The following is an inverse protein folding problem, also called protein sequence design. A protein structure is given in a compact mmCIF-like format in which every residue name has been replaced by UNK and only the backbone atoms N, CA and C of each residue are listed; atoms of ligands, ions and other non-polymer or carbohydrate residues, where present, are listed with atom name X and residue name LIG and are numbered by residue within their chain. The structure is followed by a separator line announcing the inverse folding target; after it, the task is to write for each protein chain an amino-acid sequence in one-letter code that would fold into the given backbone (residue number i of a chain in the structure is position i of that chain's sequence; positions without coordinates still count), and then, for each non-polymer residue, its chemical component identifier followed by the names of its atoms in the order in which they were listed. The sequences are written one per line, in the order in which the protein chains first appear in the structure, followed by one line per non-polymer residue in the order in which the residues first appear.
data_IF_091812188319
#
_entry.id   IF_091812188319
#
_cell.length_a   1.000
_cell.length_b   1.000
_cell.length_c   1.000
_cell.angle_alpha   90.00
_cell.angle_beta   90.00
_cell.angle_gamma   90.00
#
_symmetry.space_group_name_H-M   'P 1'
#
loop_
_entity.id
_entity.type
_entity.pdbx_description
1 polymer ?
#
# COMPACT_ATOMS: atom_id res chain seq x y z
N UNK A 1 44.06 16.22 40.13
CA UNK A 1 44.46 14.61 39.82
C UNK A 1 43.92 13.93 38.74
N UNK A 2 44.43 13.35 37.81
CA UNK A 2 44.89 12.46 36.90
C UNK A 2 43.40 12.12 36.16
N UNK A 3 42.60 13.17 34.74
CA UNK A 3 42.06 12.48 34.11
C UNK A 3 42.69 10.95 33.21
N UNK A 4 42.14 9.80 32.93
CA UNK A 4 41.92 8.73 32.37
C UNK A 4 41.52 9.18 30.88
N UNK A 5 42.59 8.86 30.02
CA UNK A 5 42.10 9.11 28.55
C UNK A 5 41.24 7.09 28.17
N UNK A 6 40.16 7.72 27.75
CA UNK A 6 39.18 6.58 26.94
C UNK A 6 39.90 6.84 25.31
N UNK A 7 40.55 5.67 24.70
CA UNK A 7 41.06 6.33 23.24
C UNK A 7 39.87 5.24 22.14
N UNK A 8 39.58 6.46 21.13
CA UNK A 8 38.82 6.16 20.46
C UNK A 8 39.50 4.80 19.58
N UNK A 9 38.79 3.89 19.42
CA UNK A 9 39.09 3.10 18.45
C UNK A 9 37.90 2.71 16.83
N UNK A 10 38.72 3.22 16.19
CA UNK A 10 38.21 3.64 14.77
C UNK A 10 37.99 1.88 13.98
N UNK A 11 36.90 1.74 13.47
CA UNK A 11 37.16 0.45 12.81
C UNK A 11 37.26 0.82 11.09
N UNK A 12 38.46 -0.32 10.96
CA UNK A 12 39.02 -0.50 9.52
C UNK A 12 37.96 -0.72 8.41
N UNK A 13 37.98 0.06 7.46
CA UNK A 13 37.48 0.02 6.48
C UNK A 13 38.11 -1.07 5.54
N UNK A 14 37.35 -2.22 5.35
CA UNK A 14 38.06 -3.16 4.78
C UNK A 14 37.48 -3.24 2.94
N UNK A 15 38.38 -2.85 2.12
CA UNK A 15 38.01 -3.06 0.61
C UNK A 15 37.06 -4.18 0.44
N UNK A 16 36.29 -3.90 -0.70
CA UNK A 16 35.67 -4.66 -1.33
C UNK A 16 34.74 -3.85 -2.86
N UNK A 17 35.18 -2.23 -2.80
CA UNK A 17 34.90 -1.90 -4.24
C UNK A 17 35.82 -2.11 -5.34
N UNK A 18 35.32 -2.43 -6.82
CA UNK A 18 35.72 -2.71 -7.74
C UNK A 18 35.60 -3.68 -8.56
N UNK A 19 34.13 -4.34 -8.65
CA UNK A 19 34.19 -5.09 -10.40
C UNK A 19 32.87 -5.57 -10.63
N UNK A 20 32.15 -4.57 -11.74
CA UNK A 20 31.69 -4.75 -12.65
C UNK A 20 30.48 -4.25 -13.00
N UNK A 21 31.49 -2.46 -13.89
CA UNK A 21 30.83 -1.89 -14.49
C UNK A 21 31.61 -2.24 -15.67
N UNK A 22 31.06 -3.04 -16.40
CA UNK A 22 31.51 -3.41 -18.28
C UNK A 22 30.67 -4.39 -18.90
N UNK A 23 29.70 -3.96 -19.26
CA UNK A 23 29.42 -4.84 -20.92
C UNK A 23 28.05 -4.78 -20.56
N UNK A 24 26.91 -4.19 -21.08
CA UNK A 24 26.71 -4.45 -22.07
C UNK A 24 25.97 -3.37 -22.99
N UNK A 25 26.66 -3.39 -23.89
CA UNK A 25 26.57 -1.68 -25.08
C UNK A 25 27.16 -2.62 -25.95
N UNK A 26 26.19 -3.32 -27.11
CA UNK A 26 26.28 -3.65 -28.35
C UNK A 26 24.86 -4.37 -28.94
N UNK A 27 24.23 -4.45 -29.30
CA UNK A 27 23.55 -5.23 -30.43
C UNK A 27 22.41 -4.20 -30.70
N UNK A 28 22.55 -2.95 -31.67
CA UNK A 28 21.71 -2.48 -32.35
C UNK A 28 22.21 -2.97 -33.76
N UNK A 29 21.48 -3.56 -34.04
CA UNK A 29 21.77 -3.41 -36.14
C UNK A 29 20.99 -4.71 -36.42
N UNK A 30 20.16 -5.09 -37.29
CA UNK A 30 19.75 -6.03 -38.48
C UNK A 30 18.55 -5.56 -38.70
N UNK A 31 18.15 -4.58 -39.72
CA UNK A 31 17.45 -4.35 -40.52
C UNK A 31 17.68 -5.08 -42.03
N UNK A 32 17.36 -5.41 -42.90
CA UNK A 32 15.92 -5.20 -43.47
C UNK A 32 15.07 -6.34 -44.16
N UNK A 33 13.81 -6.35 -43.91
CA UNK A 33 13.05 -6.16 -45.62
C UNK A 33 13.17 -7.12 -46.04
N UNK A 34 11.49 -8.06 -46.14
CA UNK A 34 11.03 -8.57 -47.93
C UNK A 34 9.44 -8.23 -47.51
N UNK A 35 9.34 -7.18 -49.01
CA UNK A 35 7.87 -7.16 -48.96
C UNK A 35 7.87 -8.39 -49.61
N UNK A 36 6.61 -9.13 -50.28
CA UNK A 36 5.86 -9.46 -50.90
C UNK A 36 4.48 -9.64 -50.86
N UNK A 37 3.92 -9.51 -51.85
CA UNK A 37 2.45 -9.29 -52.35
C UNK A 37 2.04 -10.54 -52.79
N UNK A 38 0.69 -11.09 -52.08
CA UNK A 38 0.35 -12.36 -53.28
C UNK A 38 -1.22 -12.20 -52.83
N UNK A 39 -2.45 -11.88 -53.02
CA UNK A 39 -3.55 -11.98 -53.92
C UNK A 39 -4.61 -13.11 -53.81
N UNK A 40 -5.42 -13.28 -53.84
CA UNK A 40 -6.78 -13.60 -54.37
C UNK A 40 -6.92 -15.37 -53.26
N UNK A 41 -7.95 -15.02 -52.90
CA UNK A 41 -9.63 -15.51 -53.01
C UNK A 41 -9.67 -16.90 -53.57
N UNK A 42 -10.96 -17.36 -52.45
CA UNK A 42 -11.58 -18.18 -53.10
C UNK A 42 -13.27 -17.94 -52.44
N UNK A 43 -14.08 -17.94 -52.23
CA UNK A 43 -15.30 -18.44 -51.95
C UNK A 43 -16.06 -19.49 -51.73
N UNK A 44 -16.61 -19.82 -51.00
CA UNK A 44 -17.15 -21.01 -49.81
C UNK A 44 -18.22 -20.95 -49.14
N UNK A 45 -19.97 -20.31 -49.36
CA UNK A 45 -20.16 -20.59 -48.33
C UNK A 45 -20.79 -21.97 -47.83
N UNK A 46 -20.40 -22.36 -46.93
CA UNK A 46 -21.64 -22.87 -46.32
C UNK A 46 -22.37 -22.89 -44.70
N UNK A 47 -23.38 -22.27 -44.59
CA UNK A 47 -24.32 -22.14 -43.15
C UNK A 47 -24.25 -23.13 -42.54
N UNK A 48 -23.89 -22.92 -40.85
CA UNK A 48 -24.24 -23.91 -40.03
C UNK A 48 -24.14 -23.34 -38.75
N UNK A 49 -25.67 -23.04 -38.61
CA UNK A 49 -26.18 -22.34 -37.14
C UNK A 49 -25.56 -23.44 -35.67
N UNK A 50 -24.46 -22.73 -35.44
CA UNK A 50 -24.53 -23.45 -33.88
C UNK A 50 -24.85 -22.42 -32.81
N UNK A 51 -26.10 -22.36 -32.79
CA UNK A 51 -26.35 -21.68 -31.36
C UNK A 51 -25.49 -22.26 -30.05
N UNK A 52 -24.38 -21.93 -29.77
CA UNK A 52 -23.87 -22.10 -28.76
C UNK A 52 -23.62 -21.48 -27.36
N UNK A 53 -24.73 -21.52 -26.71
CA UNK A 53 -24.40 -20.32 -25.24
C UNK A 53 -23.33 -21.10 -24.39
N UNK A 54 -22.34 -19.97 -25.03
CA UNK A 54 -21.32 -20.16 -23.90
C UNK A 54 -21.56 -18.78 -23.47
N UNK A 55 -22.74 -19.13 -22.07
CA UNK A 55 -22.41 -18.27 -21.23
C UNK A 55 -20.61 -18.54 -20.39
N UNK A 56 -20.07 -17.55 -21.22
CA UNK A 56 -19.31 -16.84 -19.76
C UNK A 56 -19.24 -17.11 -18.59
N UNK A 57 -20.10 -17.90 -17.98
CA UNK A 57 -20.05 -17.31 -16.40
C UNK A 57 -18.23 -16.77 -16.47
N UNK A 58 -18.03 -15.54 -15.84
CA UNK A 58 -16.91 -14.93 -15.23
C UNK A 58 -17.70 -15.61 -14.05
N UNK A 59 -16.87 -16.71 -13.37
CA UNK A 59 -16.51 -17.25 -11.81
C UNK A 59 -16.02 -15.83 -11.36
N UNK A 60 -16.67 -15.33 -10.73
CA UNK A 60 -16.06 -14.15 -10.10
C UNK A 60 -15.46 -14.75 -8.84
N UNK A 61 -14.08 -15.33 -9.15
CA UNK A 61 -13.66 -15.74 -7.56
C UNK A 61 -13.35 -14.44 -7.02
N UNK A 62 -14.47 -14.36 -5.86
CA UNK A 62 -14.52 -13.78 -4.67
C UNK A 62 -14.45 -15.59 -3.49
N UNK A 63 -13.40 -15.74 -3.62
CA UNK A 63 -13.02 -16.76 -2.10
C UNK A 63 -13.40 -15.46 -1.14
N UNK A 64 -14.63 -16.87 -0.66
CA UNK A 64 -15.45 -15.81 0.26
C UNK A 64 -14.61 -15.09 1.33
N UNK A 65 -15.01 -13.85 1.65
CA UNK A 65 -14.19 -13.52 3.20
C UNK A 65 -14.52 -13.53 4.26
N UNK A 66 -13.35 -14.37 4.97
CA UNK A 66 -13.80 -15.62 5.93
C UNK A 66 -13.56 -14.63 6.87
N UNK A 67 -13.53 -12.80 7.57
CA UNK A 67 -12.96 -12.16 7.71
C UNK A 67 -13.24 -10.81 7.84
N UNK A 68 -14.69 -10.47 8.07
CA UNK A 68 -14.99 -8.58 7.64
C UNK A 68 -14.44 -7.92 8.37
N UNK A 69 -13.85 -6.62 7.94
CA UNK A 69 -13.60 -5.59 9.03
C UNK A 69 -14.64 -5.36 9.82
N UNK A 70 -14.55 -5.03 10.99
CA UNK A 70 -15.40 -4.16 12.19
C UNK A 70 -15.75 -3.10 11.99
N UNK A 71 -16.58 -2.04 12.09
CA UNK A 71 -16.31 -0.84 12.17
C UNK A 71 -16.19 -0.07 13.70
N UNK A 72 -15.44 -0.88 14.43
CA UNK A 72 -14.52 -1.04 15.52
C UNK A 72 -12.88 -0.33 15.23
N UNK A 73 -12.68 -0.36 13.85
CA UNK A 73 -11.26 -0.65 13.12
C UNK A 73 -11.14 1.32 13.53
N UNK A 74 -9.69 1.32 13.46
CA UNK A 74 -9.78 2.66 13.35
C UNK A 74 -7.97 2.71 12.52
N UNK A 75 -7.90 3.97 12.20
CA UNK A 75 -6.30 4.16 11.59
C UNK A 75 -6.07 5.48 11.86
N UNK A 76 -5.16 6.13 12.50
CA UNK A 76 -4.87 7.63 12.68
C UNK A 76 -3.52 7.88 12.08
N UNK A 77 -2.97 8.95 11.96
CA UNK A 77 -2.31 9.35 11.73
C UNK A 77 -1.60 10.93 12.35
N UNK A 78 -0.41 11.11 12.47
CA UNK A 78 0.30 12.17 12.65
C UNK A 78 0.96 12.95 11.33
N UNK A 79 0.42 14.14 11.86
CA UNK A 79 1.21 15.59 10.70
C UNK A 79 1.43 16.36 11.31
N UNK A 80 3.20 16.80 11.33
CA UNK A 80 4.11 17.41 11.94
C UNK A 80 4.44 18.90 11.18
N UNK A 81 3.83 20.08 11.78
CA UNK A 81 4.14 21.55 11.53
C UNK A 81 5.56 21.80 11.68
N UNK A 82 6.28 23.00 11.19
CA UNK A 82 7.55 23.57 11.65
C UNK A 82 8.39 22.68 12.42
N UNK A 83 8.23 20.96 12.30
CA UNK A 83 9.74 20.78 12.83
C UNK A 83 9.22 20.74 14.49
N UNK A 84 7.38 20.96 14.79
CA UNK A 84 7.38 21.33 16.16
C UNK A 84 6.29 20.78 16.87
N UNK A 85 4.93 20.91 16.05
CA UNK A 85 3.70 20.83 16.12
C UNK A 85 3.31 19.52 15.63
N UNK A 86 2.70 18.59 16.35
CA UNK A 86 2.37 17.23 15.84
C UNK A 86 0.63 17.29 16.26
N UNK A 87 0.19 17.04 15.45
CA UNK A 87 -1.54 16.61 15.12
C UNK A 87 -1.58 15.62 15.19
N UNK A 88 -2.38 14.78 15.92
CA UNK A 88 -2.99 13.35 15.41
C UNK A 88 -4.31 13.47 14.82
N UNK A 89 -4.85 12.91 13.55
CA UNK A 89 -5.87 12.91 12.73
C UNK A 89 -6.06 11.62 12.59
N UNK A 90 -7.62 11.25 12.10
CA UNK A 90 -8.24 9.96 11.91
C UNK A 90 -9.00 9.73 10.61
N UNK A 91 -8.75 8.14 10.46
CA UNK A 91 -9.45 8.13 8.33
C UNK A 91 -10.33 7.44 8.90
N UNK A 92 -11.85 7.57 8.82
CA UNK A 92 -12.87 7.45 8.93
C UNK A 92 -13.42 6.21 8.45
N UNK A 93 -13.28 6.01 6.96
CA UNK A 93 -13.74 5.06 5.72
C UNK A 93 -13.01 4.94 5.75
N UNK A 94 -12.99 2.92 6.60
CA UNK A 94 -12.00 1.72 5.73
C UNK A 94 -12.91 0.80 5.46
N UNK A 95 -12.75 -0.17 4.49
CA UNK A 95 -13.88 -0.91 4.29
C UNK A 95 -12.78 -2.34 4.17
N UNK A 96 -12.92 -3.71 3.83
CA UNK A 96 -12.54 -4.97 2.91
C UNK A 96 -12.59 -5.76 4.07
N UNK A 97 -11.31 -7.08 3.89
CA UNK A 97 -11.60 -7.99 4.99
C UNK A 97 -10.48 -9.00 4.77
N UNK A 98 -9.98 -10.13 5.10
CA UNK A 98 -9.59 -10.97 4.43
C UNK A 98 -10.08 -12.34 4.26
N UNK A 99 -9.61 -13.12 3.50
CA UNK A 99 -9.92 -13.90 2.26
C UNK A 99 -9.95 -15.24 2.98
N UNK A 100 -10.92 -16.49 2.64
CA UNK A 100 -10.34 -17.99 3.49
C UNK A 100 -8.75 -18.41 3.23
N UNK A 101 -8.13 -17.54 2.22
CA UNK A 101 -6.64 -18.00 1.64
C UNK A 101 -5.75 -17.45 2.03
N UNK A 102 -5.84 -16.23 3.26
CA UNK A 102 -5.45 -15.34 3.82
C UNK A 102 -4.84 -14.12 3.04
N UNK A 103 -5.66 -13.34 2.15
CA UNK A 103 -5.18 -12.45 1.24
C UNK A 103 -6.38 -11.62 1.85
N UNK A 104 -5.45 -10.26 2.29
CA UNK A 104 -5.88 -8.92 3.02
C UNK A 104 -6.24 -8.08 1.56
N UNK A 105 -7.74 -7.67 1.88
CA UNK A 105 -7.82 -6.57 0.86
C UNK A 105 -8.46 -5.23 1.64
N UNK A 106 -7.82 -4.20 1.76
CA UNK A 106 -8.61 -3.14 2.42
C UNK A 106 -8.64 -2.00 1.45
N UNK A 107 -9.83 -0.81 1.39
CA UNK A 107 -9.95 -0.22 1.00
C UNK A 107 -10.25 1.32 1.52
N UNK A 108 -9.19 2.53 1.52
CA UNK A 108 -9.07 3.87 2.46
C UNK A 108 -9.87 5.05 2.17
N UNK A 109 -11.16 5.21 1.76
CA UNK A 109 -11.75 6.12 1.47
C UNK A 109 -10.72 7.76 2.20
N UNK A 110 -10.07 8.39 1.80
CA UNK A 110 -9.23 9.51 1.82
C UNK A 110 -9.79 10.30 2.05
N UNK A 111 -10.68 10.64 1.62
CA UNK A 111 -11.40 11.92 1.85
C UNK A 111 -12.31 12.35 3.21
N UNK A 112 -12.28 10.92 3.33
CA UNK A 112 -12.66 10.93 5.13
C UNK A 112 -12.16 10.79 6.25
N UNK A 113 -10.58 11.92 5.81
CA UNK A 113 -9.66 12.26 7.20
C UNK A 113 -10.93 13.18 7.80
N UNK A 114 -10.19 12.93 9.19
CA UNK A 114 -10.62 14.31 10.07
C UNK A 114 -9.88 14.33 10.77
N UNK A 115 -9.61 16.07 10.85
CA UNK A 115 -8.58 17.18 11.48
C UNK A 115 -9.21 17.44 12.44
N UNK A 116 -10.28 17.29 12.95
CA UNK A 116 -11.12 18.28 13.76
C UNK A 116 -11.23 19.98 13.41
N UNK A 117 -10.96 19.71 12.08
CA UNK A 117 -11.09 21.80 11.31
C UNK A 117 -11.61 21.17 9.95
N UNK A 118 -12.77 21.31 9.44
CA UNK A 118 -13.35 21.08 8.61
C UNK A 118 -12.68 21.78 7.13
N UNK A 119 -12.03 23.13 7.56
CA UNK A 119 -11.75 23.99 6.39
C UNK A 119 -10.30 22.93 5.85
N UNK A 120 -9.85 22.41 7.15
CA UNK A 120 -8.92 21.93 7.11
C UNK A 120 -9.22 20.48 5.95
N UNK A 121 -9.98 19.66 6.09
CA UNK A 121 -10.48 18.34 5.79
C UNK A 121 -10.52 18.70 4.04
N UNK A 122 -11.26 19.91 3.77
CA UNK A 122 -11.63 20.19 2.41
C UNK A 122 -10.28 20.61 2.15
N UNK A 123 -9.50 21.41 2.21
CA UNK A 123 -8.07 21.45 1.21
C UNK A 123 -7.41 20.25 1.24
N UNK A 124 -7.31 19.42 2.63
CA UNK A 124 -6.68 18.33 2.15
C UNK A 124 -6.99 17.36 0.52
N UNK A 125 -8.56 17.20 1.05
CA UNK A 125 -9.94 16.44 0.05
C UNK A 125 -8.90 17.38 -1.91
N UNK A 126 -9.05 19.04 -1.39
CA UNK A 126 -8.63 19.50 -2.81
C UNK A 126 -7.15 18.97 -3.01
N UNK A 127 -6.26 19.46 -2.51
CA UNK A 127 -4.86 19.52 -2.88
C UNK A 127 -4.65 18.07 -2.68
N UNK A 128 -4.63 17.39 -2.06
CA UNK A 128 -3.55 15.74 -1.76
C UNK A 128 -4.91 14.75 -2.94
N UNK A 129 -5.80 14.77 -2.67
CA UNK A 129 -6.75 13.21 -2.87
C UNK A 129 -7.86 13.70 -4.07
N UNK A 130 -8.08 14.72 -4.65
CA UNK A 130 -8.90 15.13 -5.72
C UNK A 130 -8.91 14.05 -7.14
N UNK A 131 -7.86 13.40 -7.25
CA UNK A 131 -7.80 12.65 -8.06
C UNK A 131 -7.78 11.06 -8.38
N UNK A 132 -7.31 10.53 -7.12
CA UNK A 132 -7.97 9.25 -6.62
C UNK A 132 -8.03 9.16 -4.99
N UNK A 133 -9.10 9.56 -4.81
CA UNK A 133 -9.50 9.67 -3.26
C UNK A 133 -9.22 7.92 -2.14
N UNK A 134 -9.02 7.06 -2.75
CA UNK A 134 -9.04 5.86 -2.51
C UNK A 134 -7.67 4.96 -2.68
N UNK A 135 -6.79 4.89 -1.61
CA UNK A 135 -6.08 3.86 -1.56
C UNK A 135 -6.39 2.81 -1.02
N UNK A 136 -5.40 1.29 -1.75
CA UNK A 136 -5.30 0.07 -1.31
C UNK A 136 -4.59 -0.27 -0.12
N UNK A 137 -5.09 -1.30 0.58
CA UNK A 137 -4.14 -1.59 0.91
C UNK A 137 -3.77 -3.54 0.86
N UNK A 138 -2.92 -4.24 0.57
CA UNK A 138 -3.10 -5.74 0.49
C UNK A 138 -1.66 -6.15 1.21
N UNK A 139 -1.93 -7.71 1.27
CA UNK A 139 -1.37 -8.19 2.12
C UNK A 139 -1.16 -9.85 2.54
N UNK A 140 -0.68 -10.97 2.34
CA UNK A 140 -0.71 -11.97 2.61
C UNK A 140 -0.67 -12.54 4.01
N UNK A 141 -1.63 -12.96 4.80
CA UNK A 141 -1.90 -13.61 6.58
C UNK A 141 -1.48 -14.80 6.36
N UNK A 142 -1.60 -15.55 5.77
CA UNK A 142 -1.50 -17.29 5.30
C UNK A 142 -0.80 -17.32 6.77
N UNK A 143 -0.16 -17.04 7.52
CA UNK A 143 1.36 -17.68 8.31
C UNK A 143 0.12 -16.63 9.78
N UNK A 144 -0.57 -16.21 9.77
CA UNK A 144 -1.02 -15.24 10.86
C UNK A 144 -2.41 -15.99 10.71
N UNK A 145 -2.80 -16.41 10.03
CA UNK A 145 -4.50 -17.35 10.23
C UNK A 145 -3.87 -18.82 10.71
N UNK A 146 -2.42 -19.19 10.27
CA UNK A 146 -2.17 -20.32 10.68
C UNK A 146 -1.77 -20.62 11.79
N UNK A 147 -1.37 -19.59 12.59
CA UNK A 147 -0.82 -19.81 14.00
C UNK A 147 -1.72 -19.95 15.27
N UNK A 148 -1.28 -20.52 16.37
CA UNK A 148 -1.86 -21.27 17.28
C UNK A 148 -1.97 -20.84 18.45
N UNK A 149 -0.61 -19.50 18.70
CA UNK A 149 -1.28 -18.30 19.87
C UNK A 149 -2.35 -17.23 19.33
N UNK A 150 -2.79 -17.40 20.47
CA UNK A 150 -3.82 -16.37 20.43
C UNK A 150 -3.21 -14.76 20.78
N UNK A 151 -1.84 -14.59 20.96
CA UNK A 151 -1.68 -13.29 21.05
C UNK A 151 0.35 -13.68 20.31
N UNK A 152 0.33 -12.93 19.54
CA UNK A 152 1.51 -12.97 18.63
C UNK A 152 2.05 -11.66 18.03
N UNK A 153 3.46 -11.39 17.64
CA UNK A 153 3.71 -10.46 16.99
C UNK A 153 4.21 -11.05 15.73
N UNK A 154 3.94 -10.71 14.49
CA UNK A 154 4.62 -11.08 13.39
C UNK A 154 4.98 -9.55 12.05
N UNK A 155 6.06 -9.94 11.45
CA UNK A 155 6.40 -9.01 10.08
C UNK A 155 5.87 -9.30 9.36
N UNK A 156 5.30 -8.03 8.94
CA UNK A 156 4.30 -8.35 7.68
C UNK A 156 5.05 -7.37 6.33
N UNK A 157 4.70 -7.55 5.47
CA UNK A 157 5.00 -7.05 4.17
C UNK A 157 3.66 -6.66 3.81
N UNK A 158 3.08 -5.02 3.71
CA UNK A 158 2.17 -4.38 3.48
C UNK A 158 2.25 -4.21 2.15
N UNK A 159 1.42 -3.83 0.70
CA UNK A 159 1.27 -3.69 -0.43
C UNK A 159 0.48 -2.08 -0.34
N UNK A 160 1.09 -1.02 -0.16
CA UNK A 160 0.00 0.23 -0.20
C UNK A 160 -0.11 0.82 -1.39
N UNK A 161 -1.24 1.18 -2.00
CA UNK A 161 -1.32 1.73 -3.37
C UNK A 161 -2.22 2.67 -3.26
N UNK A 162 -1.49 3.86 -3.26
CA UNK A 162 -2.17 5.34 -3.47
C UNK A 162 -1.90 6.33 -4.81
N UNK A 163 -2.55 7.09 -5.02
CA UNK A 163 -2.29 7.93 -6.35
C UNK A 163 -1.15 7.52 -7.67
N UNK A 164 -1.53 6.53 -8.01
CA UNK A 164 -1.27 5.37 -8.81
C UNK A 164 0.62 5.19 -8.42
N UNK A 165 1.00 4.99 -7.02
CA UNK A 165 2.06 5.20 -6.61
C UNK A 165 1.94 3.52 -5.90
N UNK A 166 2.92 3.05 -5.69
CA UNK A 166 2.32 1.32 -5.19
C UNK A 166 3.88 1.52 -4.37
N UNK A 167 3.75 1.13 -2.86
CA UNK A 167 4.90 0.79 -1.96
C UNK A 167 4.53 -0.42 -1.10
N UNK A 168 6.00 -0.87 -0.78
CA UNK A 168 5.85 -2.17 -0.01
C UNK A 168 6.76 -1.69 1.21
N UNK A 169 5.72 -2.06 2.82
CA UNK A 169 6.15 -1.91 3.87
C UNK A 169 6.00 -2.85 4.49
N UNK A 170 7.71 -2.92 5.76
CA UNK A 170 7.42 -3.82 6.73
C UNK A 170 7.14 -3.48 7.91
N UNK A 171 6.14 -4.40 8.40
CA UNK A 171 5.11 -3.67 9.85
C UNK A 171 5.35 -4.84 10.50
N UNK A 172 5.79 -4.34 11.75
CA UNK A 172 5.51 -5.46 13.05
C UNK A 172 3.91 -5.48 13.03
N UNK A 173 3.15 -6.17 13.60
CA UNK A 173 1.79 -6.55 13.90
C UNK A 173 1.41 -7.09 14.83
N UNK A 174 1.14 -6.55 15.68
CA UNK A 174 0.57 -7.26 16.93
C UNK A 174 -0.71 -8.01 16.60
N UNK A 175 -1.14 -8.70 16.82
CA UNK A 175 -2.29 -9.90 16.44
C UNK A 175 -2.81 -10.29 18.12
N UNK A 176 -3.99 -10.30 18.52
CA UNK A 176 -4.78 -10.90 19.42
C UNK A 176 -6.05 -11.88 18.80
N UNK A 177 -5.84 -12.25 19.31
CA UNK A 177 -7.38 -13.44 19.17
C UNK A 177 -8.79 -13.60 20.19
N UNK A 178 -9.77 -13.03 19.98
CA UNK A 178 -10.61 -13.36 20.86
C UNK A 178 -11.75 -14.36 20.35
N UNK A 179 -11.05 -15.67 21.28
CA UNK A 179 -11.91 -17.27 20.31
C UNK A 179 -11.24 -17.15 19.15
N UNK A 180 -12.38 -17.79 18.29
CA UNK A 180 -12.21 -18.21 16.89
C UNK A 180 -13.56 -16.86 15.85
N UNK A 181 -14.04 -16.24 16.61
CA UNK A 181 -14.49 -14.99 16.01
C UNK A 181 -14.21 -13.64 16.00
N UNK A 182 -12.94 -13.31 16.75
CA UNK A 182 -12.59 -11.60 16.49
C UNK A 182 -11.37 -12.18 16.45
N UNK A 183 -10.30 -11.47 15.60
CA UNK A 183 -9.18 -10.96 15.49
C UNK A 183 -8.71 -9.20 15.39
N UNK A 184 -7.79 -8.55 16.35
CA UNK A 184 -7.75 -7.64 16.87
C UNK A 184 -5.90 -6.94 16.51
N UNK A 185 -5.55 -6.51 15.14
CA UNK A 185 -4.38 -6.50 15.10
C UNK A 185 -4.03 -4.81 15.04
N UNK A 186 -2.64 -4.42 15.64
CA UNK A 186 -2.45 -3.17 15.83
C UNK A 186 -0.99 -3.06 15.34
N UNK A 187 -0.47 -2.25 14.57
CA UNK A 187 0.76 -1.64 14.16
C UNK A 187 0.87 -0.54 13.98
N UNK A 188 2.32 0.12 14.45
CA UNK A 188 2.88 1.80 13.98
C UNK A 188 4.14 1.17 12.81
N UNK A 189 3.77 2.11 12.25
CA UNK A 189 4.54 2.31 10.78
C UNK A 189 4.62 4.23 10.64
N UNK A 190 6.14 4.56 9.73
CA UNK A 190 6.22 5.31 8.90
C UNK A 190 6.08 5.50 7.14
N UNK A 191 5.11 6.47 6.84
CA UNK A 191 4.88 6.61 5.42
C UNK A 191 5.43 8.14 5.07
N UNK A 192 6.53 7.76 4.04
CA UNK A 192 6.56 8.97 3.74
C UNK A 192 5.50 9.29 1.98
N UNK A 193 4.70 10.29 2.48
CA UNK A 193 3.91 10.70 1.61
C UNK A 193 4.52 11.59 0.29
N UNK A 194 5.62 11.31 0.07
CA UNK A 194 5.86 11.91 -1.27
C UNK A 194 6.45 11.00 -2.07
N UNK A 195 6.76 9.91 -1.59
CA UNK A 195 6.67 8.24 -2.71
C UNK A 195 5.10 8.26 -3.25
N UNK A 196 4.26 8.51 -2.80
CA UNK A 196 2.93 8.59 -3.50
C UNK A 196 2.88 9.84 -4.26
N UNK A 197 3.66 10.66 -4.38
CA UNK A 197 3.42 11.37 -5.10
C UNK A 197 3.01 12.97 -4.43
N UNK A 198 2.49 12.94 -3.22
CA UNK A 198 1.59 14.10 -2.74
C UNK A 198 2.90 15.17 -2.23
N UNK A 199 4.08 14.80 -2.39
CA UNK A 199 4.65 16.60 -2.12
C UNK A 199 4.23 18.15 -2.47
N UNK A 200 3.86 18.05 -3.68
CA UNK A 200 2.96 19.20 -4.61
C UNK A 200 1.88 19.53 -3.92
N UNK A 201 0.74 18.82 -3.60
CA UNK A 201 0.23 19.06 -2.83
C UNK A 201 0.36 19.42 -1.35
N UNK A 202 1.18 18.48 -0.32
CA UNK A 202 1.77 19.26 0.63
C UNK A 202 2.83 20.56 0.71
N UNK A 203 2.95 21.04 -0.07
CA UNK A 203 4.04 21.86 -0.47
C UNK A 203 2.49 23.33 -0.89
N UNK A 204 1.51 22.81 -1.49
CA UNK A 204 0.34 24.00 -1.49
C UNK A 204 -0.53 24.17 -0.16
N UNK A 205 -0.31 23.37 -0.01
CA UNK A 205 -0.99 23.07 1.61
C UNK A 205 -0.13 23.95 3.22
N UNK A 206 0.96 23.82 3.09
CA UNK A 206 1.83 24.86 3.37
C UNK A 206 1.98 25.78 3.03
N UNK A 207 2.15 26.25 1.65
CA UNK A 207 1.85 27.40 1.74
C UNK A 207 0.66 28.54 2.27
N UNK A 208 -0.78 27.78 1.80
CA UNK A 208 -2.39 28.02 2.39
C UNK A 208 -2.00 28.43 3.78
N UNK A 209 -1.20 27.62 4.22
CA UNK A 209 -1.63 27.74 6.05
C UNK A 209 -0.29 28.97 6.23
N UNK A 210 0.50 29.60 5.63
CA UNK A 210 1.74 30.07 5.88
C UNK A 210 2.72 29.89 6.71
N UNK A 211 3.31 27.96 7.08
CA UNK A 211 3.86 27.46 7.62
C UNK A 211 5.11 27.97 6.89
N UNK A 212 6.36 27.09 7.86
CA UNK A 212 7.67 27.08 7.13
C UNK A 212 8.01 25.67 6.43
N UNK A 213 7.38 24.66 7.35
CA UNK A 213 7.31 23.36 6.99
C UNK A 213 6.10 22.40 7.44
N UNK A 214 5.70 21.73 6.41
CA UNK A 214 4.64 20.33 6.82
C UNK A 214 5.80 18.74 6.30
N UNK A 215 5.70 18.10 7.30
CA UNK A 215 6.81 16.82 6.86
C UNK A 215 6.11 15.67 6.43
N UNK A 216 6.52 15.19 5.15
CA UNK A 216 6.14 13.90 4.45
C UNK A 216 5.93 13.07 4.95
N UNK A 217 7.40 12.61 6.43
CA UNK A 217 7.10 11.56 7.08
C UNK A 217 5.89 11.80 8.07
N UNK A 218 5.05 10.51 7.95
CA UNK A 218 4.13 10.71 8.48
C UNK A 218 3.42 9.45 9.11
N UNK A 219 3.78 9.55 10.85
CA UNK A 219 3.62 8.26 11.45
C UNK A 219 2.08 7.59 11.44
N UNK A 220 1.72 6.38 11.59
CA UNK A 220 0.30 6.03 11.06
C UNK A 220 0.14 4.72 12.32
N UNK A 221 -0.74 5.12 12.94
CA UNK A 221 -1.29 4.08 13.99
C UNK A 221 -2.66 3.28 13.48
N UNK A 222 -1.99 2.00 13.84
CA UNK A 222 -3.52 0.59 13.25
C UNK A 222 -4.04 0.45 14.12
N UNK A 223 -5.05 0.09 13.77
CA UNK A 223 -6.00 -0.70 14.71
C UNK A 223 -7.03 -1.29 14.80
N UNK A 224 -6.89 -2.38 13.72
CA UNK A 224 -7.56 -2.86 12.84
C UNK A 224 -8.73 -4.11 13.63
N UNK A 225 -9.96 -4.19 13.32
CA UNK A 225 -10.75 -5.71 14.49
C UNK A 225 -11.52 -6.27 13.38
N UNK A 226 -11.54 -7.75 13.12
CA UNK A 226 -11.46 -8.60 12.22
C UNK A 226 -12.51 -9.45 12.88
N UNK A 227 -13.65 -9.82 12.26
CA UNK A 227 -15.04 -10.49 12.66
C UNK A 227 -14.79 -11.82 11.87
N UNK A 228 -14.90 -12.69 12.00
CA UNK A 228 -14.87 -13.73 10.98
C UNK A 228 -16.84 -14.03 10.92
N UNK A 229 -17.05 -14.18 9.55
CA UNK A 229 -17.81 -14.23 9.08
C UNK A 229 -18.28 -16.25 8.89
N UNK A 230 -19.16 -16.57 9.99
CA UNK A 230 -20.13 -17.33 10.03
C UNK A 230 -21.32 -17.72 8.82
N UNK A 231 -20.62 -18.51 8.12
CA UNK A 231 -21.74 -19.05 7.05
C UNK A 231 -23.02 -19.73 7.79
#
# INVERSE_FOLDING_TARGET
MRYNNVKFIEPLASAADALTVRQTREMASWAPGIRRRLRQAWMGAVCAVFLGMMGSALADHHGGQAWALSDESRISFTSTKNGLVSETHSLAAIKGGVSGEGTVELQLDLRAIETNIPIRNERMQTWLFSDEPVAKLSANVQAALSAKETAFTIDQTLTLEANGNTVMLDVPLTVVREGDAVAKVAGQLVIDVADFGYAPGIEKLREIAGLKSISTEVPVDVRLVFVHETS
#
